data_IF_107465545865
#
_entry.id   IF_107465545865
#
_cell.length_a   1.000
_cell.length_b   1.000
_cell.length_c   1.000
_cell.angle_alpha   90.00
_cell.angle_beta   90.00
_cell.angle_gamma   90.00
#
_symmetry.space_group_name_H-M   'P 1'
#
loop_
_entity.id
_entity.type
_entity.pdbx_description
1 polymer ?
#
# COMPACT_ATOMS: atom_id res chain seq x y z
N UNK A 1 68.12 23.55 0.08
CA UNK A 1 67.30 23.33 -0.84
C UNK A 1 66.15 22.75 -0.77
N UNK A 2 65.29 23.73 -0.40
CA UNK A 2 63.60 23.03 -0.09
C UNK A 2 62.93 22.66 -1.15
N UNK A 3 62.30 21.78 -1.52
CA UNK A 3 61.16 21.45 -2.52
C UNK A 3 60.02 21.37 -1.35
N UNK A 4 59.66 22.96 -1.89
CA UNK A 4 58.23 22.93 -1.65
C UNK A 4 57.16 22.09 -2.63
N UNK A 5 56.47 21.05 -2.19
CA UNK A 5 54.57 20.60 -2.25
C UNK A 5 53.67 21.51 -2.21
N UNK A 6 53.56 22.12 -3.50
CA UNK A 6 52.13 22.80 -3.38
C UNK A 6 50.74 21.98 -3.33
N UNK A 7 50.22 22.21 -1.61
CA UNK A 7 48.91 21.23 -1.69
C UNK A 7 47.78 22.05 -2.66
N UNK A 8 47.59 21.70 -3.79
CA UNK A 8 46.24 22.15 -4.27
C UNK A 8 44.81 21.30 -3.32
N UNK A 9 44.37 22.03 -2.75
CA UNK A 9 43.50 22.13 -2.23
C UNK A 9 42.07 21.12 -3.30
N UNK A 10 41.60 19.95 -3.12
CA UNK A 10 40.40 19.53 -3.61
C UNK A 10 38.84 20.50 -3.52
N UNK A 11 38.71 21.28 -4.16
CA UNK A 11 37.51 21.87 -3.71
C UNK A 11 36.22 20.77 -4.16
N UNK A 12 35.50 20.92 -3.27
CA UNK A 12 34.36 20.87 -2.71
C UNK A 12 33.50 20.78 -4.27
N UNK A 13 33.03 19.49 -4.71
CA UNK A 13 31.95 19.92 -5.85
C UNK A 13 30.83 18.77 -5.65
N UNK A 14 31.04 18.35 -4.85
CA UNK A 14 29.54 16.82 -4.10
C UNK A 14 28.97 17.87 -3.32
N UNK A 15 29.31 18.49 -2.64
CA UNK A 15 28.41 19.61 -1.47
C UNK A 15 27.22 20.71 -2.35
N UNK A 16 27.65 20.96 -3.32
CA UNK A 16 26.74 22.11 -4.55
C UNK A 16 25.74 20.97 -5.12
N UNK A 17 25.90 19.62 -5.29
CA UNK A 17 25.02 19.18 -5.73
C UNK A 17 23.66 17.96 -5.34
N UNK A 18 24.09 18.17 -3.62
CA UNK A 18 23.03 17.81 -3.09
C UNK A 18 21.93 19.31 -2.77
N UNK A 19 22.48 20.57 -2.29
CA UNK A 19 21.61 21.68 -1.94
C UNK A 19 20.32 22.06 -3.05
N UNK A 20 20.97 21.68 -4.10
CA UNK A 20 19.61 21.87 -5.21
C UNK A 20 18.74 21.53 -5.25
N UNK A 21 18.63 20.05 -4.39
CA UNK A 21 17.62 18.94 -4.57
C UNK A 21 16.44 19.36 -2.56
N UNK A 22 17.19 19.88 -1.80
CA UNK A 22 16.76 19.94 -1.08
C UNK A 22 15.59 20.77 -0.29
N UNK A 23 14.05 20.44 0.08
CA UNK A 23 12.94 21.13 -0.03
C UNK A 23 13.06 22.23 0.88
N UNK A 24 13.33 23.37 0.91
CA UNK A 24 13.38 24.28 2.16
C UNK A 24 11.95 25.10 1.60
N UNK A 25 11.08 24.44 1.59
CA UNK A 25 9.54 25.11 1.65
C UNK A 25 9.12 25.34 2.83
N UNK A 26 8.64 27.21 2.89
CA UNK A 26 7.84 27.48 4.25
C UNK A 26 6.52 27.17 4.62
N UNK A 27 5.79 26.93 3.78
CA UNK A 27 4.50 26.36 3.63
C UNK A 27 4.33 25.22 5.10
N UNK A 28 3.46 24.87 6.14
CA UNK A 28 3.53 23.63 6.97
C UNK A 28 2.40 22.95 7.04
N UNK A 29 1.40 23.42 5.51
CA UNK A 29 0.71 22.10 5.51
C UNK A 29 0.00 22.31 4.38
N UNK A 30 -0.64 21.32 4.03
CA UNK A 30 -0.80 20.94 2.53
C UNK A 30 -2.18 20.14 2.50
N UNK A 31 -3.20 20.79 3.33
CA UNK A 31 -4.75 20.37 3.38
C UNK A 31 -5.16 20.01 1.64
N UNK A 32 -5.37 18.53 1.37
CA UNK A 32 -5.97 18.11 0.16
C UNK A 32 -5.40 18.61 -0.81
N UNK A 33 -4.43 19.12 -0.93
CA UNK A 33 -3.21 19.30 -2.25
C UNK A 33 -2.02 18.63 -1.82
N UNK A 34 -1.17 18.51 -3.05
CA UNK A 34 0.17 17.97 -3.11
C UNK A 34 1.36 18.75 -3.18
N UNK A 35 2.01 18.79 -3.16
CA UNK A 35 3.40 20.06 -3.12
C UNK A 35 3.02 21.55 -3.78
N UNK A 36 3.56 20.85 -5.17
CA UNK A 36 2.73 21.71 -6.61
C UNK A 36 1.22 22.16 -6.49
N UNK A 37 0.51 22.03 -5.32
CA UNK A 37 -0.28 22.94 -5.36
C UNK A 37 -1.94 21.63 -5.95
N UNK A 38 -1.56 20.41 -6.64
CA UNK A 38 -2.32 19.66 -7.39
C UNK A 38 -3.38 18.84 -6.30
N UNK A 39 -5.07 18.82 -6.77
CA UNK A 39 -5.60 18.37 -6.02
C UNK A 39 -5.31 16.35 -5.75
N UNK A 40 -5.26 16.26 -4.41
CA UNK A 40 -4.82 15.30 -4.29
C UNK A 40 -5.91 13.43 -4.63
N UNK A 41 -6.77 13.93 -5.21
CA UNK A 41 -7.17 12.82 -5.95
C UNK A 41 -6.89 12.61 -7.69
N UNK A 42 -6.51 14.01 -8.10
CA UNK A 42 -5.74 13.89 -9.58
C UNK A 42 -4.43 13.52 -9.32
N UNK A 43 -3.50 13.64 -8.30
CA UNK A 43 -2.44 13.14 -8.01
C UNK A 43 -2.20 11.32 -7.88
N UNK A 44 -3.36 11.28 -7.02
CA UNK A 44 -3.41 9.74 -6.78
C UNK A 44 -3.79 9.48 -8.34
N UNK A 45 -4.62 9.90 -9.33
CA UNK A 45 -5.14 9.18 -10.48
C UNK A 45 -3.85 9.16 -11.30
N UNK A 46 -3.17 10.21 -11.24
CA UNK A 46 -1.92 10.29 -12.23
C UNK A 46 -0.78 9.29 -11.86
N UNK A 47 -0.70 8.78 -10.26
CA UNK A 47 0.29 8.05 -9.90
C UNK A 47 0.16 6.45 -10.18
N UNK A 48 -1.28 6.30 -9.92
CA UNK A 48 -1.93 5.36 -10.49
C UNK A 48 -1.99 4.46 -11.78
N UNK A 49 -1.86 6.06 -12.86
CA UNK A 49 -1.90 5.50 -13.83
C UNK A 49 -0.48 5.63 -14.66
N UNK A 50 0.45 6.00 -14.07
CA UNK A 50 1.77 6.18 -14.37
C UNK A 50 2.49 4.52 -13.58
N UNK A 51 1.88 4.08 -12.90
CA UNK A 51 2.19 2.99 -12.67
C UNK A 51 1.73 1.74 -13.42
N UNK A 52 0.47 2.08 -13.82
CA UNK A 52 -0.31 1.12 -14.83
C UNK A 52 0.77 1.05 -16.53
N UNK A 53 0.88 2.53 -16.91
CA UNK A 53 1.65 2.66 -18.10
C UNK A 53 3.04 2.46 -18.01
N UNK A 54 3.26 2.04 -17.23
CA UNK A 54 4.54 1.50 -16.47
C UNK A 54 6.24 3.18 -16.60
N UNK A 55 5.34 3.97 -16.97
CA UNK A 55 6.00 5.47 -16.80
C UNK A 55 7.05 5.73 -15.07
N UNK A 56 7.59 5.17 -15.45
CA UNK A 56 8.68 4.96 -13.65
C UNK A 56 9.02 6.61 -13.42
N UNK A 57 9.93 7.43 -14.19
CA UNK A 57 10.10 8.87 -13.82
C UNK A 57 8.60 9.42 -12.96
N UNK A 58 7.76 9.66 -13.78
CA UNK A 58 6.34 10.21 -13.54
C UNK A 58 5.89 9.07 -12.59
N UNK A 59 5.75 7.98 -12.19
CA UNK A 59 5.44 7.34 -10.75
C UNK A 59 6.17 8.30 -9.83
N UNK A 60 7.92 8.39 -10.03
CA UNK A 60 8.61 8.45 -9.00
C UNK A 60 8.18 9.56 -8.82
N UNK A 61 7.33 10.83 -9.62
CA UNK A 61 7.38 12.06 -9.73
C UNK A 61 6.11 12.15 -8.95
N UNK A 62 4.94 11.68 -9.37
CA UNK A 62 3.75 11.63 -8.49
C UNK A 62 4.11 11.32 -7.37
N UNK A 63 4.76 10.16 -6.78
CA UNK A 63 5.30 9.30 -5.38
C UNK A 63 5.99 10.82 -4.16
N UNK A 64 6.94 11.53 -5.00
CA UNK A 64 7.22 12.57 -4.55
C UNK A 64 6.72 13.78 -4.03
N UNK A 65 5.72 13.61 -5.10
CA UNK A 65 4.71 15.33 -4.87
C UNK A 65 3.74 14.97 -3.24
N UNK A 66 3.65 13.18 -2.92
CA UNK A 66 2.98 12.94 -1.49
C UNK A 66 3.60 13.05 -0.64
N UNK A 67 5.20 12.63 -0.68
CA UNK A 67 6.36 12.63 0.45
C UNK A 67 6.65 14.26 0.54
N UNK A 68 7.04 15.35 -0.57
CA UNK A 68 7.04 16.52 -0.34
C UNK A 68 5.90 17.25 0.46
N UNK A 69 4.59 16.93 0.32
CA UNK A 69 3.77 17.56 1.19
C UNK A 69 3.09 16.89 2.59
N UNK A 70 4.00 15.89 2.99
CA UNK A 70 3.93 14.90 4.21
C UNK A 70 2.76 14.00 4.80
N UNK A 71 2.32 13.33 3.04
CA UNK A 71 1.01 12.65 2.98
C UNK A 71 1.21 11.39 2.73
N UNK A 72 2.42 10.86 3.83
CA UNK A 72 3.03 9.19 4.04
C UNK A 72 1.58 8.23 3.68
N UNK A 73 0.94 8.44 4.72
CA UNK A 73 -0.15 7.44 4.94
C UNK A 73 -1.34 7.13 3.64
N UNK A 74 -1.21 8.50 2.86
CA UNK A 74 -1.89 8.42 1.70
C UNK A 74 -1.36 7.34 0.63
N UNK A 75 -0.19 8.15 0.63
CA UNK A 75 1.10 7.30 -0.68
C UNK A 75 1.12 5.96 -0.38
N UNK A 76 0.93 5.15 0.93
CA UNK A 76 0.93 4.07 1.28
C UNK A 76 -0.38 3.54 1.09
N UNK A 77 -1.83 3.95 1.55
CA UNK A 77 -2.70 3.62 1.09
C UNK A 77 -2.88 3.39 -0.88
N UNK A 78 -2.29 4.04 -1.17
CA UNK A 78 -2.48 4.23 -3.28
C UNK A 78 -1.44 2.52 -3.42
N UNK A 79 -0.30 3.01 -2.74
CA UNK A 79 0.65 1.78 -3.24
C UNK A 79 -0.21 0.57 -2.51
N UNK A 80 -0.70 0.32 -1.24
CA UNK A 80 -1.64 -1.13 -1.34
C UNK A 80 -2.88 -1.28 -2.11
N UNK A 81 -3.22 0.10 -2.46
CA UNK A 81 -4.53 -0.10 -3.12
C UNK A 81 -3.54 -0.78 -4.71
N UNK A 82 -2.91 0.02 -5.41
CA UNK A 82 -2.32 -0.70 -6.62
C UNK A 82 -1.99 -2.37 -6.24
N UNK A 83 -1.07 -2.56 -5.62
CA UNK A 83 -0.83 -3.83 -5.30
C UNK A 83 -1.64 -4.89 -5.62
N UNK A 84 -2.86 -5.09 -4.75
CA UNK A 84 -3.97 -5.50 -4.46
C UNK A 84 -5.08 -5.89 -5.52
N UNK A 85 -4.79 -4.51 -6.27
CA UNK A 85 -5.67 -4.43 -7.40
C UNK A 85 -5.35 -4.30 -8.45
N UNK A 86 -3.92 -4.26 -8.67
CA UNK A 86 -3.93 -4.58 -10.53
C UNK A 86 -2.18 -5.59 -10.92
N UNK A 87 -1.88 -5.95 -9.74
CA UNK A 87 -0.98 -6.63 -9.51
C UNK A 87 -1.23 -8.09 -8.98
N UNK A 88 -1.72 -7.83 -7.67
CA UNK A 88 -1.88 -9.00 -6.92
C UNK A 88 -1.17 -10.58 -7.08
N UNK A 89 -1.52 -11.91 -7.87
CA UNK A 89 -1.06 -13.00 -8.20
C UNK A 89 -0.33 -13.03 -8.91
N UNK A 90 0.03 -11.68 -9.26
CA UNK A 90 1.59 -11.51 -10.41
C UNK A 90 2.54 -11.70 -9.46
N UNK A 91 2.62 -10.89 -8.53
CA UNK A 91 3.80 -11.10 -7.44
C UNK A 91 3.13 -11.07 -6.45
N UNK A 92 2.94 -12.29 -5.65
CA UNK A 92 2.35 -12.42 -4.55
C UNK A 92 2.94 -12.13 -3.28
N UNK A 93 4.66 -12.41 -3.55
CA UNK A 93 5.69 -11.93 -2.42
C UNK A 93 5.48 -10.25 -2.30
N UNK A 94 5.11 -9.50 -2.50
CA UNK A 94 5.03 -8.23 -2.66
C UNK A 94 4.04 -7.38 -1.06
N UNK A 95 3.47 -8.85 -0.85
CA UNK A 95 2.84 -8.23 1.24
C UNK A 95 3.86 -8.40 1.75
N UNK A 96 5.24 -9.22 1.57
CA UNK A 96 6.21 -9.73 2.51
C UNK A 96 7.24 -8.46 2.26
N UNK A 97 7.24 -7.89 1.64
CA UNK A 97 8.30 -7.16 1.05
C UNK A 97 7.29 -5.70 1.48
N UNK A 98 6.52 -5.28 0.90
CA UNK A 98 5.68 -4.20 1.50
C UNK A 98 5.56 -4.16 2.86
N UNK A 99 5.63 -5.50 3.59
CA UNK A 99 5.00 -5.28 5.29
C UNK A 99 6.63 -4.63 5.87
N UNK A 100 7.82 -5.33 5.23
CA UNK A 100 9.38 -4.98 5.50
C UNK A 100 9.11 -3.62 5.71
N UNK A 101 9.03 -3.15 4.46
CA UNK A 101 9.19 -1.71 3.50
C UNK A 101 8.47 -1.42 4.44
N UNK A 102 7.33 -1.20 5.03
CA UNK A 102 6.51 -0.43 6.28
C UNK A 102 6.98 -0.28 7.31
N UNK A 103 7.63 -1.39 7.99
CA UNK A 103 8.26 -1.47 9.19
C UNK A 103 9.66 -0.51 9.30
N UNK A 104 10.38 -0.49 8.27
CA UNK A 104 11.53 0.30 7.71
C UNK A 104 11.42 1.63 8.15
N UNK A 105 10.08 2.10 7.23
CA UNK A 105 9.32 3.77 7.38
C UNK A 105 8.94 3.54 9.31
N UNK A 106 8.22 3.12 9.34
CA UNK A 106 7.62 3.51 10.53
C UNK A 106 8.78 3.44 11.51
N UNK A 107 10.05 2.49 11.49
CA UNK A 107 11.14 2.63 12.84
C UNK A 107 12.06 4.16 12.23
N UNK A 108 11.85 4.73 10.92
CA UNK A 108 12.54 5.80 10.81
C UNK A 108 11.90 6.86 11.36
N UNK A 109 10.36 6.75 11.40
CA UNK A 109 9.41 8.20 11.68
C UNK A 109 10.01 7.83 13.36
N UNK A 110 9.89 6.91 13.91
CA UNK A 110 9.51 6.64 15.46
C UNK A 110 11.16 7.03 15.59
N UNK A 111 12.00 7.01 15.17
CA UNK A 111 13.49 7.58 15.14
C UNK A 111 13.81 8.90 14.98
N UNK A 112 12.70 10.05 15.99
CA UNK A 112 12.80 11.46 16.18
C UNK A 112 12.34 12.15 15.51
N UNK A 113 11.33 11.94 14.41
CA UNK A 113 10.78 12.79 13.54
C UNK A 113 8.89 12.58 13.43
N UNK A 114 8.46 11.83 14.85
CA UNK A 114 7.37 11.63 15.30
C UNK A 114 6.77 12.78 15.40
N UNK A 115 7.32 13.87 15.63
CA UNK A 115 6.65 15.84 15.63
C UNK A 115 6.68 16.49 14.43
N UNK A 116 7.21 16.18 13.23
CA UNK A 116 7.31 16.93 12.56
C UNK A 116 7.71 15.74 10.85
N UNK A 117 6.81 15.50 10.39
CA UNK A 117 6.84 14.61 9.31
C UNK A 117 7.12 15.19 7.99
N UNK A 118 7.31 16.46 8.12
CA UNK A 118 7.73 16.86 6.73
C UNK A 118 9.17 16.94 6.52
N UNK A 119 9.58 16.99 7.91
CA UNK A 119 11.28 16.55 7.80
C UNK A 119 11.51 15.61 6.76
N UNK A 120 10.94 14.49 7.09
CA UNK A 120 11.49 13.73 5.60
C UNK A 120 11.37 13.64 4.21
N UNK A 121 10.82 14.71 4.18
CA UNK A 121 11.24 15.03 2.64
C UNK A 121 12.25 14.81 1.81
N UNK A 122 13.38 15.68 2.54
CA UNK A 122 14.82 15.87 2.54
C UNK A 122 15.31 14.25 3.34
N UNK A 123 15.08 13.24 3.89
CA UNK A 123 15.68 12.32 4.41
C UNK A 123 15.88 11.60 3.39
N UNK A 124 16.94 11.36 2.71
CA UNK A 124 17.46 10.18 2.04
C UNK A 124 16.73 8.87 1.68
N UNK A 125 17.36 8.48 2.92
CA UNK A 125 16.89 6.46 3.27
C UNK A 125 14.94 6.82 2.89
N UNK A 126 14.08 7.51 3.12
CA UNK A 126 12.77 7.78 2.69
C UNK A 126 13.03 8.14 1.45
N UNK A 127 13.09 9.23 0.80
CA UNK A 127 13.28 9.28 -0.68
C UNK A 127 14.06 7.93 -1.38
N UNK A 128 14.58 7.12 -1.25
CA UNK A 128 14.87 5.93 -1.93
C UNK A 128 14.30 5.10 -1.60
N UNK A 129 13.60 4.89 0.08
CA UNK A 129 13.04 3.55 0.18
C UNK A 129 11.58 3.29 -1.06
N UNK A 130 10.54 4.66 -0.95
CA UNK A 130 9.40 5.14 -1.80
C UNK A 130 10.13 5.18 -2.96
N UNK A 131 10.97 5.60 -3.75
CA UNK A 131 11.58 5.44 -5.04
C UNK A 131 11.54 3.81 -5.60
N UNK A 132 12.25 2.78 -4.41
CA UNK A 132 12.75 1.74 -5.17
C UNK A 132 11.40 0.85 -4.65
N UNK A 133 10.23 0.76 -3.61
CA UNK A 133 9.01 0.42 -3.86
C UNK A 133 7.98 1.12 -5.27
N UNK A 134 8.43 1.98 -5.81
CA UNK A 134 7.56 2.14 -7.01
C UNK A 134 8.29 2.04 -8.42
N UNK A 135 9.35 1.74 -8.34
CA UNK A 135 10.70 1.09 -9.53
C UNK A 135 9.96 -0.81 -8.99
N UNK A 136 9.68 -1.55 -8.24
CA UNK A 136 9.27 -2.55 -7.81
C UNK A 136 7.89 -2.79 -8.59
N UNK A 137 6.89 -2.17 -8.01
CA UNK A 137 5.45 -1.67 -8.25
C UNK A 137 5.63 -1.66 -10.19
N UNK A 138 5.89 -0.40 -10.66
CA UNK A 138 6.47 -0.57 -12.26
C UNK A 138 6.66 -1.80 -12.99
N UNK A 139 7.92 -2.74 -12.78
CA UNK A 139 8.28 -3.53 -13.02
C UNK A 139 7.77 -5.04 -13.27
N UNK A 140 6.58 -5.26 -11.73
CA UNK A 140 5.76 -6.00 -11.64
C UNK A 140 4.81 -6.39 -12.30
N UNK A 141 4.32 -7.94 -12.71
CA UNK A 141 3.14 -7.88 -13.21
C UNK A 141 2.11 -8.30 -13.50
N UNK A 142 1.35 -6.82 -13.97
CA UNK A 142 -0.19 -6.90 -13.88
C UNK A 142 -0.71 -7.86 -14.21
N UNK A 143 -1.35 -8.00 -13.52
CA UNK A 143 -2.84 -9.00 -13.88
C UNK A 143 -4.06 -8.78 -13.81
N UNK A 144 -5.39 -8.69 -14.87
CA UNK A 144 -6.53 -8.38 -14.94
C UNK A 144 -6.91 -7.56 -13.32
N UNK A 145 -7.41 -6.49 -13.64
CA UNK A 145 -8.16 -5.94 -12.26
C UNK A 145 -9.16 -6.72 -11.36
N UNK A 146 -8.98 -6.90 -10.13
CA UNK A 146 -10.09 -7.08 -9.40
C UNK A 146 -11.54 -7.09 -9.80
N UNK A 147 -12.06 -7.05 -10.33
CA UNK A 147 -13.57 -6.51 -10.07
C UNK A 147 -14.14 -5.95 -8.91
N UNK A 148 -14.96 -4.66 -8.66
CA UNK A 148 -15.72 -4.76 -7.06
C UNK A 148 -16.66 -5.16 -7.41
N UNK A 149 -17.48 -6.39 -6.54
CA UNK A 149 -18.88 -6.36 -6.47
C UNK A 149 -19.50 -5.42 -5.79
N UNK A 150 -20.60 -5.24 -6.79
CA UNK A 150 -21.82 -3.75 -6.54
C UNK A 150 -22.93 -4.84 -5.88
N UNK A 151 -23.05 -4.46 -4.67
CA UNK A 151 -24.36 -5.27 -4.13
C UNK A 151 -25.61 -4.45 -4.70
N UNK A 152 -26.81 -5.38 -5.01
CA UNK A 152 -27.83 -4.28 -4.73
C UNK A 152 -28.23 -4.12 -3.34
N UNK A 153 -28.44 -3.36 -3.05
CA UNK A 153 -28.81 -2.36 -1.03
C UNK A 153 -30.65 -3.11 -1.37
N UNK A 154 -31.27 -3.20 -1.72
CA UNK A 154 -32.85 -3.45 -1.81
C UNK A 154 -32.53 -5.10 -1.48
N UNK A 155 -32.49 -5.73 -3.10
CA UNK A 155 -32.60 -7.19 -3.07
C UNK A 155 -31.43 -7.74 -2.17
N UNK A 156 -30.23 -7.29 -1.72
CA UNK A 156 -29.00 -8.33 -0.67
C UNK A 156 -29.41 -8.28 0.32
N UNK A 157 -30.27 -8.05 1.04
CA UNK A 157 -30.52 -7.48 2.62
C UNK A 157 -32.26 -8.18 2.75
N UNK A 158 -33.12 -8.36 1.75
CA UNK A 158 -34.12 -9.07 1.71
C UNK A 158 -34.26 -10.52 1.36
N UNK A 159 -35.15 -11.34 2.89
CA UNK A 159 -35.01 -13.02 2.75
C UNK A 159 -35.18 -13.34 1.61
N UNK A 160 -36.28 -13.09 1.24
CA UNK A 160 -37.21 -13.81 -0.23
C UNK A 160 -35.76 -14.01 -1.06
N UNK A 161 -35.88 -12.74 -1.70
CA UNK A 161 -34.67 -12.60 -2.96
C UNK A 161 -33.23 -13.17 -2.44
N UNK A 162 -32.76 -13.45 -1.36
CA UNK A 162 -31.48 -13.99 -1.12
C UNK A 162 -31.63 -15.29 -0.85
N UNK A 163 -32.42 -16.45 -0.60
CA UNK A 163 -32.70 -17.65 -0.63
C UNK A 163 -31.86 -18.24 -2.29
N UNK A 164 -31.85 -18.16 -3.12
CA UNK A 164 -30.92 -18.68 -4.11
C UNK A 164 -29.76 -18.82 -3.94
N UNK A 165 -29.29 -17.85 -2.96
CA UNK A 165 -28.07 -17.43 -2.76
C UNK A 165 -27.44 -18.37 -1.91
N UNK A 166 -27.83 -18.69 -1.28
CA UNK A 166 -27.97 -19.74 -0.44
C UNK A 166 -27.47 -21.36 -0.91
N UNK A 167 -26.21 -21.73 -0.57
CA UNK A 167 -25.78 -22.66 -1.39
C UNK A 167 -25.16 -24.02 -0.03
N UNK A 168 -24.92 -23.57 0.92
CA UNK A 168 -24.17 -24.32 2.03
C UNK A 168 -25.51 -25.29 2.56
N UNK A 169 -25.40 -26.45 2.71
CA UNK A 169 -25.78 -27.45 2.78
C UNK A 169 -26.59 -28.13 4.77
N UNK A 170 -25.96 -26.99 5.40
CA UNK A 170 -25.80 -26.99 6.78
C UNK A 170 -24.77 -25.93 6.74
N UNK A 171 -24.77 -25.51 8.93
CA UNK A 171 -23.92 -24.65 9.34
C UNK A 171 -22.88 -24.96 10.10
N UNK A 172 -22.46 -26.06 9.76
CA UNK A 172 -21.01 -26.78 9.95
C UNK A 172 -19.79 -26.04 9.65
N UNK A 173 -19.95 -25.75 8.83
CA UNK A 173 -18.39 -25.26 7.80
C UNK A 173 -17.81 -23.82 9.20
N UNK A 174 -18.45 -23.34 10.17
CA UNK A 174 -18.12 -22.24 10.53
C UNK A 174 -17.96 -22.60 12.45
N UNK A 175 -18.33 -23.77 12.54
CA UNK A 175 -17.80 -24.58 14.46
C UNK A 175 -16.49 -23.62 14.62
N UNK A 176 -15.53 -24.06 14.01
CA UNK A 176 -13.52 -23.73 14.05
C UNK A 176 -13.76 -22.30 14.22
N UNK A 177 -14.84 -21.07 13.75
CA UNK A 177 -14.27 -20.01 13.23
C UNK A 177 -15.17 -18.83 13.92
N UNK A 178 -16.51 -19.02 14.15
CA UNK A 178 -17.61 -18.49 14.90
C UNK A 178 -17.23 -18.46 16.76
N UNK A 179 -17.25 -17.70 17.65
CA UNK A 179 -17.05 -17.96 19.03
C UNK A 179 -18.52 -17.61 19.28
N UNK A 180 -18.82 -17.85 21.01
CA UNK A 180 -20.17 -18.19 21.50
C UNK A 180 -20.99 -16.58 21.64
N UNK A 181 -20.21 -16.07 21.80
CA UNK A 181 -20.59 -14.24 21.48
C UNK A 181 -20.60 -13.62 20.57
N UNK A 182 -20.22 -14.34 19.46
CA UNK A 182 -20.22 -13.78 17.85
C UNK A 182 -21.97 -13.39 17.39
N UNK A 183 -22.16 -12.20 16.65
CA UNK A 183 -23.24 -11.90 16.28
C UNK A 183 -23.97 -13.28 15.59
N UNK A 184 -25.48 -13.56 16.28
CA UNK A 184 -25.92 -14.61 15.71
C UNK A 184 -26.53 -14.56 14.05
N UNK A 185 -26.78 -13.11 13.69
CA UNK A 185 -26.88 -12.77 12.17
C UNK A 185 -25.82 -12.84 11.61
N UNK A 186 -24.33 -13.09 11.98
CA UNK A 186 -23.86 -13.55 10.59
C UNK A 186 -23.49 -15.06 10.44
N UNK A 187 -24.00 -15.69 10.98
CA UNK A 187 -23.96 -17.12 10.94
C UNK A 187 -24.27 -17.80 9.61
N UNK A 188 -25.56 -17.32 8.99
CA UNK A 188 -25.37 -17.79 6.97
C UNK A 188 -24.51 -16.94 6.57
N UNK A 189 -24.02 -15.77 6.87
CA UNK A 189 -23.17 -15.28 5.74
C UNK A 189 -21.38 -15.97 5.94
N UNK A 190 -21.69 -15.88 6.80
CA UNK A 190 -20.23 -16.31 7.49
C UNK A 190 -19.86 -17.70 6.76
N UNK A 191 -20.66 -18.78 6.94
CA UNK A 191 -21.03 -20.24 6.75
C UNK A 191 -21.24 -20.00 5.41
N UNK A 192 -22.15 -19.29 4.64
CA UNK A 192 -22.11 -19.11 2.96
C UNK A 192 -20.52 -18.93 2.60
N UNK A 193 -19.83 -17.85 3.36
CA UNK A 193 -18.51 -17.37 2.67
C UNK A 193 -17.37 -18.76 2.81
N UNK A 194 -17.97 -19.24 4.28
CA UNK A 194 -16.74 -20.19 4.17
C UNK A 194 -16.80 -21.82 2.85
N UNK A 195 -17.64 -21.67 2.94
CA UNK A 195 -18.98 -23.21 1.89
C UNK A 195 -18.11 -22.79 0.50
N UNK A 196 -18.35 -21.49 0.13
CA UNK A 196 -18.02 -21.23 -1.31
C UNK A 196 -16.32 -20.85 -1.21
N UNK A 197 -15.55 -20.88 -0.43
CA UNK A 197 -13.93 -20.77 -0.11
C UNK A 197 -13.67 -22.31 -0.02
N UNK A 198 -14.40 -22.91 0.26
CA UNK A 198 -13.89 -24.44 0.19
C UNK A 198 -13.80 -25.12 -1.30
N UNK A 199 -15.46 -24.74 -2.21
CA UNK A 199 -15.68 -24.58 -3.31
C UNK A 199 -15.36 -24.06 -4.38
N UNK A 200 -14.02 -23.54 -3.87
CA UNK A 200 -13.04 -22.35 -4.25
C UNK A 200 -14.06 -21.11 -5.72
N UNK A 201 -15.10 -21.27 -5.38
CA UNK A 201 -15.93 -20.18 -5.78
C UNK A 201 -15.97 -18.65 -5.28
N UNK A 202 -14.21 -18.03 -5.92
CA UNK A 202 -13.99 -16.67 -5.29
C UNK A 202 -15.08 -15.43 -5.73
N UNK A 203 -15.79 -15.67 -6.83
CA UNK A 203 -16.89 -14.71 -6.76
C UNK A 203 -17.76 -14.67 -5.94
N UNK A 204 -18.32 -15.84 -5.11
CA UNK A 204 -19.45 -15.92 -4.15
C UNK A 204 -18.38 -15.62 -2.49
N UNK A 205 -17.00 -15.68 -2.47
CA UNK A 205 -16.37 -15.78 -1.40
C UNK A 205 -16.31 -13.45 -1.36
N UNK A 206 -16.17 -13.08 -2.32
CA UNK A 206 -16.07 -11.76 -2.77
C UNK A 206 -17.45 -11.32 -2.35
N UNK A 207 -18.41 -11.73 -2.79
CA UNK A 207 -19.67 -11.30 -2.40
C UNK A 207 -20.15 -11.11 -1.27
N UNK A 208 -19.99 -12.57 -0.50
CA UNK A 208 -20.54 -12.46 1.06
C UNK A 208 -19.58 -11.43 1.84
N UNK A 209 -18.27 -11.28 1.24
CA UNK A 209 -17.69 -9.90 2.46
C UNK A 209 -17.69 -8.68 2.05
N UNK A 210 -18.39 -8.52 0.69
CA UNK A 210 -18.97 -7.20 0.46
C UNK A 210 -20.62 -7.12 1.45
N UNK A 211 -20.80 -8.62 1.26
CA UNK A 211 -22.46 -8.54 1.80
C UNK A 211 -22.09 -8.27 3.74
N UNK A 212 -20.59 -8.92 4.03
CA UNK A 212 -20.72 -8.48 5.61
C UNK A 212 -19.79 -6.94 5.59
N UNK A 213 -19.45 -6.38 5.29
CA UNK A 213 -19.09 -4.76 5.21
C UNK A 213 -20.21 -4.23 5.03
N UNK A 214 -21.50 -4.16 4.09
CA UNK A 214 -22.41 -3.67 4.36
C UNK A 214 -23.13 -3.39 5.30
N UNK A 215 -23.50 -5.02 6.03
CA UNK A 215 -24.12 -5.35 6.51
C UNK A 215 -23.73 -4.15 8.06
N UNK A 216 -22.71 -4.42 8.44
CA UNK A 216 -22.07 -3.71 9.57
C UNK A 216 -22.62 -2.53 9.19
N UNK A 217 -22.10 -1.47 8.19
CA UNK A 217 -23.17 -0.31 7.67
C UNK A 217 -24.21 -0.12 8.04
N UNK A 218 -25.26 -1.03 7.56
CA UNK A 218 -26.44 -1.02 8.09
C UNK A 218 -26.55 -1.03 9.61
N UNK A 219 -26.20 -1.81 10.50
CA UNK A 219 -26.12 -2.22 11.50
C UNK A 219 -25.92 -1.00 12.00
N UNK A 220 -24.85 -0.11 11.95
CA UNK A 220 -24.81 1.34 12.54
C UNK A 220 -25.25 2.24 11.80
N UNK A 221 -26.03 2.36 11.34
CA UNK A 221 -27.06 3.35 10.63
C UNK A 221 -28.19 3.39 11.66
N UNK A 222 -28.77 1.82 11.78
CA UNK A 222 -29.79 1.22 12.56
C UNK A 222 -29.68 1.71 13.94
N UNK A 223 -28.45 1.79 14.59
CA UNK A 223 -27.76 2.04 15.59
C UNK A 223 -28.07 0.46 16.23
N UNK A 224 -27.72 -0.38 15.68
CA UNK A 224 -27.77 -1.94 15.96
C UNK A 224 -26.31 -2.51 16.62
N UNK A 225 -26.08 -3.06 17.76
CA UNK A 225 -25.32 -3.32 18.58
C UNK A 225 -24.36 -4.47 17.42
N UNK A 226 -23.46 -4.42 16.53
CA UNK A 226 -22.59 -5.42 15.35
C UNK A 226 -21.00 -5.28 16.26
N UNK A 227 -20.84 -6.63 17.06
CA UNK A 227 -19.60 -6.47 17.86
C UNK A 227 -19.25 -7.89 17.58
N UNK A 228 -18.21 -8.71 17.37
CA UNK A 228 -17.68 -9.98 17.33
C UNK A 228 -17.10 -9.74 19.04
N UNK A 229 -17.01 -10.91 19.50
CA UNK A 229 -16.28 -11.45 20.49
C UNK A 229 -14.58 -11.16 20.21
N UNK A 230 -13.76 -10.63 21.50
CA UNK A 230 -12.28 -10.22 21.64
C UNK A 230 -11.30 -10.91 20.41
N UNK A 231 -10.98 -10.97 19.12
CA UNK A 231 -10.05 -10.86 18.65
C UNK A 231 -8.35 -10.46 19.30
N UNK A 232 -7.40 -11.30 19.73
CA UNK A 232 -6.59 -10.72 20.50
C UNK A 232 -5.55 -10.36 19.38
N UNK A 233 -5.40 -10.28 17.96
CA UNK A 233 -4.76 -10.00 16.83
C UNK A 233 -4.73 -8.68 16.32
N UNK A 234 -6.39 -8.34 16.66
CA UNK A 234 -6.80 -6.72 16.17
C UNK A 234 -6.55 -5.83 17.26
N UNK A 235 -6.13 -4.66 16.39
CA UNK A 235 -5.83 -3.64 17.24
C UNK A 235 -6.54 -3.09 18.03
N UNK A 236 -5.33 -2.50 19.24
CA UNK A 236 -6.24 -2.04 20.02
C UNK A 236 -7.26 -1.35 20.09
N UNK A 237 -8.58 -0.98 20.75
CA UNK A 237 -9.91 -0.17 20.61
C UNK A 237 -10.63 -0.82 19.39
N UNK A 238 -10.13 -1.60 18.63
CA UNK A 238 -10.99 -1.99 17.90
C UNK A 238 -10.88 -3.72 17.74
N UNK A 239 -10.59 -4.32 19.00
CA UNK A 239 -11.04 -5.70 18.89
C UNK A 239 -12.02 -6.63 18.66
N UNK A 240 -13.61 -5.89 18.54
CA UNK A 240 -14.74 -6.02 18.07
C UNK A 240 -15.65 -6.17 17.11
N UNK A 241 -14.56 -5.74 16.56
CA UNK A 241 -14.91 -5.58 14.69
C UNK A 241 -15.17 -6.45 14.31
N UNK A 242 -16.20 -6.85 13.56
CA UNK A 242 -16.87 -8.02 12.78
C UNK A 242 -15.91 -8.34 11.57
N UNK A 243 -15.52 -7.06 11.50
CA UNK A 243 -13.74 -7.39 10.14
C UNK A 243 -12.86 -9.03 10.51
N UNK A 244 -12.95 -8.88 12.21
CA UNK A 244 -11.49 -9.87 12.22
C UNK A 244 -12.41 -11.44 12.50
N UNK A 245 -13.44 -11.77 12.30
CA UNK A 245 -14.10 -12.81 12.17
C UNK A 245 -13.58 -13.74 10.19
N UNK A 246 -13.96 -12.45 9.81
CA UNK A 246 -12.51 -12.52 8.03
C UNK A 246 -11.45 -12.71 8.09
N UNK A 247 -10.53 -12.51 9.37
CA UNK A 247 -9.54 -12.64 9.46
C UNK A 247 -9.62 -14.05 9.84
N UNK A 248 -10.13 -14.62 10.56
CA UNK A 248 -9.83 -15.64 11.48
C UNK A 248 -10.24 -16.43 10.50
N UNK A 249 -11.11 -16.83 9.47
CA UNK A 249 -11.08 -17.59 8.26
C UNK A 249 -9.90 -17.50 7.27
N UNK A 250 -9.03 -16.47 7.20
CA UNK A 250 -8.02 -16.35 6.62
C UNK A 250 -6.71 -17.02 7.62
N UNK A 251 -7.00 -16.74 8.58
CA UNK A 251 -5.48 -17.45 9.45
C UNK A 251 -5.95 -18.97 9.47
N UNK A 252 -6.77 -19.25 10.10
CA UNK A 252 -7.37 -20.70 10.01
C UNK A 252 -6.92 -21.79 9.09
N UNK A 253 -7.66 -21.12 7.87
CA UNK A 253 -7.07 -21.30 6.60
C UNK A 253 -5.84 -21.59 5.75
N UNK A 254 -5.06 -20.64 6.29
CA UNK A 254 -3.41 -21.13 5.98
C UNK A 254 -2.82 -21.18 6.69
N UNK A 255 -3.26 -21.42 7.88
CA UNK A 255 -2.16 -21.83 9.14
C UNK A 255 -1.42 -23.77 9.01
N UNK A 256 0.00 -23.45 8.73
CA UNK A 256 0.30 -24.64 8.44
C UNK A 256 0.50 -26.33 9.34
N UNK A 257 0.52 -25.42 10.75
CA UNK A 257 0.45 -26.00 11.94
C UNK A 257 -1.25 -27.10 12.02
N UNK A 258 -2.19 -26.63 11.29
CA UNK A 258 -3.53 -27.43 11.14
C UNK A 258 -3.09 -28.34 10.13
N UNK A 259 -2.74 -29.67 10.75
CA UNK A 259 -2.60 -30.94 9.70
C UNK A 259 -3.95 -31.68 9.30
N UNK A 260 -5.17 -31.25 9.95
CA UNK A 260 -6.68 -32.06 9.60
C UNK A 260 -7.28 -30.90 9.79
N UNK A 261 -8.24 -30.32 8.82
CA UNK A 261 -9.63 -29.83 9.19
C UNK A 261 -10.82 -30.64 8.43
N UNK A 262 -11.22 -29.51 9.37
CA UNK A 262 -12.43 -30.62 9.00
C UNK A 262 -13.39 -30.37 7.62
N UNK A 263 -13.35 -28.77 7.10
CA UNK A 263 -13.29 -29.05 6.07
C UNK A 263 -12.31 -28.44 5.36
N UNK A 264 -11.06 -29.31 4.32
CA UNK A 264 -9.73 -28.82 3.39
C UNK A 264 -10.87 -27.82 1.80
N UNK A 265 -9.86 -27.22 1.74
CA UNK A 265 -10.12 -26.12 0.33
C UNK A 265 -9.23 -27.02 -0.95
N UNK A 266 -8.67 -28.21 -0.10
CA UNK A 266 -7.94 -29.20 -1.54
C UNK A 266 -8.48 -30.68 -0.52
N UNK A 267 -9.73 -31.11 -0.81
CA UNK A 267 -10.26 -32.40 -1.17
C UNK A 267 -10.07 -32.41 -3.12
N UNK A 268 -9.29 -33.57 -3.10
CA UNK A 268 -9.18 -34.51 -4.29
C UNK A 268 -9.83 -34.33 -5.32
N UNK A 269 -9.31 -34.16 -6.54
CA UNK A 269 -9.72 -35.55 -7.41
C UNK A 269 -8.74 -36.32 -7.89
N UNK A 270 -8.05 -36.72 -6.24
CA UNK A 270 -7.03 -38.00 -6.57
C UNK A 270 -7.51 -39.71 -6.58
N UNK A 271 -8.69 -39.53 -6.98
CA UNK A 271 -8.67 -41.08 -7.12
C UNK A 271 -8.00 -41.35 -8.90
N UNK A 272 -6.60 -41.59 -8.39
CA UNK A 272 -5.30 -42.10 -9.52
C UNK A 272 -4.41 -42.13 -8.80
N UNK A 273 -4.18 -43.92 -8.28
CA UNK A 273 -2.84 -44.15 -8.66
C UNK A 273 -1.49 -43.68 -7.51
N UNK A 274 -1.17 -43.98 -6.22
CA UNK A 274 -0.20 -44.35 -5.95
C UNK A 274 0.86 -44.53 -7.04
N UNK A 275 2.00 -43.83 -6.82
CA UNK A 275 3.71 -43.70 -6.73
C UNK A 275 4.39 -42.83 -6.86
N UNK A 276 5.24 -42.38 -6.20
CA UNK A 276 6.29 -41.04 -5.97
C UNK A 276 6.17 -39.92 -5.45
N UNK A 277 7.02 -39.70 -4.17
CA UNK A 277 7.73 -38.43 -4.45
C UNK A 277 7.96 -37.81 -2.66
N UNK A 278 8.62 -38.08 -1.82
CA UNK A 278 9.23 -37.26 -0.83
C UNK A 278 9.67 -35.81 -1.52
N UNK A 279 9.94 -35.50 -2.10
CA UNK A 279 10.52 -34.26 -2.76
C UNK A 279 9.17 -33.28 -2.75
N UNK A 280 7.85 -33.83 -3.61
CA UNK A 280 6.64 -33.15 -3.49
C UNK A 280 5.80 -32.72 -2.41
N UNK A 281 6.39 -33.54 -1.42
CA UNK A 281 5.41 -32.95 -0.11
C UNK A 281 6.57 -31.80 0.85
N UNK A 282 8.29 -31.99 0.53
CA UNK A 282 8.48 -30.60 0.96
C UNK A 282 8.63 -29.26 0.56
N UNK A 283 8.33 -29.58 -1.20
CA UNK A 283 7.64 -28.22 -1.82
C UNK A 283 6.46 -27.69 -1.58
N UNK A 284 5.75 -28.88 -1.02
CA UNK A 284 3.65 -28.27 -0.62
C UNK A 284 4.09 -27.35 0.43
N UNK A 285 4.69 -28.10 1.44
CA UNK A 285 4.73 -27.66 2.83
C UNK A 285 5.35 -26.35 3.03
N UNK A 286 6.59 -26.60 2.16
CA UNK A 286 7.30 -24.94 1.80
C UNK A 286 6.55 -23.51 1.24
N UNK A 287 5.27 -24.07 0.41
CA UNK A 287 4.32 -23.26 -0.23
C UNK A 287 3.76 -23.12 0.56
N UNK A 288 2.71 -23.79 1.80
CA UNK A 288 2.05 -23.34 2.90
C UNK A 288 2.54 -22.17 3.90
N UNK A 289 3.54 -22.75 3.94
CA UNK A 289 4.44 -21.64 5.16
C UNK A 289 4.47 -20.43 4.14
N UNK A 290 5.18 -20.50 3.29
CA UNK A 290 5.23 -18.61 2.35
C UNK A 290 3.67 -18.40 1.93
N UNK A 291 2.84 -18.93 2.02
CA UNK A 291 1.54 -18.58 2.11
C UNK A 291 1.00 -17.96 3.20
N UNK A 292 1.07 -19.08 4.59
CA UNK A 292 0.98 -18.35 5.42
C UNK A 292 1.48 -17.07 6.38
N UNK A 293 2.93 -16.76 5.85
CA UNK A 293 4.05 -15.61 5.75
C UNK A 293 3.40 -14.57 5.42
N UNK A 294 2.57 -14.30 3.80
CA UNK A 294 2.01 -13.71 3.20
C UNK A 294 0.69 -13.60 3.60
N UNK A 295 -0.28 -14.22 4.03
CA UNK A 295 -1.50 -14.12 5.31
C UNK A 295 -1.44 -12.90 6.08
N UNK A 296 -0.15 -13.49 6.86
CA UNK A 296 0.34 -12.61 7.94
C UNK A 296 0.93 -11.08 7.81
N UNK A 297 1.56 -10.60 6.87
CA UNK A 297 2.23 -9.54 6.10
C UNK A 297 1.00 -8.55 5.69
N UNK A 298 -0.13 -9.76 5.03
CA UNK A 298 -1.58 -8.87 4.80
C UNK A 298 -2.29 -8.26 5.81
N UNK A 299 -1.94 -9.06 6.80
CA UNK A 299 -2.84 -8.75 8.26
C UNK A 299 -2.18 -7.65 8.30
N UNK A 300 -0.81 -7.28 9.51
CA UNK A 300 0.17 -6.66 9.10
C UNK A 300 -0.37 -5.07 8.30
N UNK A 301 -0.16 -5.03 6.64
CA UNK A 301 -0.73 -4.37 6.15
C UNK A 301 -1.57 -3.75 6.23
N UNK A 302 -2.92 -4.42 6.56
CA UNK A 302 -4.29 -4.23 6.94
C UNK A 302 -4.49 -3.59 8.58
N UNK A 303 -3.72 -3.69 8.94
CA UNK A 303 -4.19 -3.01 10.50
C UNK A 303 -3.19 -1.66 10.39
N UNK A 304 -2.37 -1.21 10.02
CA UNK A 304 -1.59 0.06 9.47
C UNK A 304 -2.64 1.14 10.03
N UNK A 305 -2.65 1.87 10.93
CA UNK A 305 -3.86 3.08 11.37
C UNK A 305 -4.60 2.44 11.47
N UNK A 306 -5.51 1.48 11.91
CA UNK A 306 -6.84 0.82 11.44
C UNK A 306 -7.99 1.63 12.01
N UNK A 307 -9.06 1.87 11.42
CA UNK A 307 -10.22 2.15 11.84
C UNK A 307 -10.84 1.82 10.90
N UNK A 308 -12.13 1.89 11.27
CA UNK A 308 -14.12 1.71 10.74
C UNK A 308 -13.85 1.38 9.28
N UNK A 309 -13.09 2.64 9.05
CA UNK A 309 -13.24 3.03 7.35
C UNK A 309 -11.93 2.56 6.38
N UNK A 310 -10.87 1.58 6.76
CA UNK A 310 -10.52 0.75 6.48
C UNK A 310 -10.99 -0.20 5.97
N UNK A 311 -11.74 -0.90 6.26
CA UNK A 311 -12.42 -2.66 5.68
C UNK A 311 -12.63 -2.13 4.75
N UNK A 312 -13.56 -0.60 4.20
CA UNK A 312 -13.37 -0.67 2.64
C UNK A 312 -12.31 0.16 2.31
N UNK A 313 -11.54 0.46 2.96
CA UNK A 313 -10.40 1.06 2.22
C UNK A 313 -9.85 0.17 1.21
N UNK A 314 -9.42 -0.76 1.96
CA UNK A 314 -8.54 -1.75 1.79
C UNK A 314 -9.09 -3.49 1.58
N UNK A 315 -10.31 -3.27 1.24
CA UNK A 315 -11.17 -4.49 0.69
C UNK A 315 -9.84 -5.25 -0.26
N UNK A 316 -9.74 -4.96 -1.22
CA UNK A 316 -8.45 -5.64 -2.15
C UNK A 316 -7.70 -6.51 -1.90
N UNK A 317 -6.86 -5.97 -0.08
CA UNK A 317 -6.08 -6.58 0.76
C UNK A 317 -6.75 -8.52 1.00
N UNK A 318 -8.05 -7.96 1.58
CA UNK A 318 -8.55 -9.20 2.10
C UNK A 318 -9.10 -10.16 0.55
N UNK A 319 -9.44 -9.41 -0.51
CA UNK A 319 -9.77 -10.47 -1.91
C UNK A 319 -8.78 -10.93 -2.14
N UNK A 320 -7.37 -10.53 -2.47
CA UNK A 320 -6.13 -11.09 -2.72
C UNK A 320 -5.84 -11.85 -1.69
N UNK A 321 -6.11 -12.39 -0.77
CA UNK A 321 -5.65 -13.05 0.80
C UNK A 321 -6.65 -14.14 0.53
N UNK A 322 -8.08 -14.16 0.10
CA UNK A 322 -8.93 -15.14 -0.27
C UNK A 322 -8.41 -15.93 -1.52
N UNK A 323 -7.86 -14.95 -2.65
CA UNK A 323 -7.74 -15.61 -4.05
C UNK A 323 -6.06 -16.40 -3.55
N UNK A 324 -5.43 -16.03 -2.77
CA UNK A 324 -4.33 -16.84 -2.24
C UNK A 324 -4.54 -18.41 -1.54
N UNK A 325 -5.62 -18.16 -0.89
CA UNK A 325 -5.83 -19.85 -0.40
C UNK A 325 -6.65 -20.47 -1.90
N UNK A 326 -6.90 -20.16 -2.75
CA UNK A 326 -8.04 -20.84 -3.42
C UNK A 326 -7.34 -20.94 -5.17
N UNK A 327 -6.39 -20.31 -5.22
CA UNK A 327 -5.77 -19.98 -6.93
C UNK A 327 -4.21 -20.60 -6.46
N UNK A 328 -3.82 -20.90 -7.70
CA UNK A 328 -2.35 -21.38 -7.59
C UNK A 328 -1.59 -20.22 -7.93
N UNK A 329 -0.75 -19.84 -7.57
CA UNK A 329 -0.08 -19.10 -7.27
C UNK A 329 1.91 -18.86 -7.16
N UNK A 330 2.30 -18.14 -8.44
CA UNK A 330 3.85 -18.26 -8.87
C UNK A 330 4.97 -18.14 -7.51
N UNK A 331 4.77 -18.78 -6.39
CA UNK A 331 5.73 -18.33 -5.23
C UNK A 331 7.12 -18.91 -5.16
N UNK A 332 7.35 -19.15 -6.66
CA UNK A 332 8.66 -19.34 -6.73
C UNK A 332 9.78 -18.54 -7.63
N UNK A 333 8.37 -17.32 -8.01
CA UNK A 333 9.69 -16.50 -8.68
C UNK A 333 9.93 -15.50 -8.25
N UNK A 334 10.61 -14.74 -8.89
CA UNK A 334 11.90 -13.12 -8.22
C UNK A 334 10.71 -12.22 -8.02
N UNK A 335 11.00 -12.21 -6.50
CA UNK A 335 10.28 -10.59 -6.11
C UNK A 335 10.65 -9.34 -6.82
N UNK A 336 11.85 -9.03 -7.32
CA UNK A 336 12.27 -7.99 -7.63
C UNK A 336 12.52 -8.31 -9.13
N UNK A 337 12.09 -7.66 -10.22
CA UNK A 337 12.70 -7.87 -11.58
C UNK A 337 13.71 -6.40 -11.99
N UNK A 338 14.94 -7.16 -12.48
CA UNK A 338 16.03 -6.63 -13.22
C UNK A 338 16.67 -5.25 -11.50
N UNK A 339 16.77 -5.83 -10.62
CA UNK A 339 17.62 -4.85 -9.53
C UNK A 339 18.53 -4.04 -10.06
N UNK A 340 18.86 -4.24 -10.96
CA UNK A 340 20.39 -3.00 -11.36
C UNK A 340 19.92 -1.92 -12.05
N UNK A 341 18.91 -1.80 -12.94
CA UNK A 341 17.75 -0.96 -13.33
C UNK A 341 17.34 -0.34 -12.12
N UNK A 342 16.94 -1.27 -10.88
CA UNK A 342 16.04 -0.24 -9.67
C UNK A 342 17.26 0.48 -8.84
N UNK A 343 18.09 0.08 -8.51
CA UNK A 343 19.66 0.67 -7.80
C UNK A 343 19.79 1.79 -8.94
N UNK A 344 20.14 2.22 -10.63
CA UNK A 344 20.50 3.16 -11.50
C UNK A 344 19.51 3.96 -11.07
N UNK A 345 18.30 3.76 -11.23
CA UNK A 345 17.07 4.94 -10.77
C UNK A 345 16.83 5.62 -9.75
N UNK A 346 17.30 4.62 -8.41
CA UNK A 346 17.19 5.26 -6.88
C UNK A 346 18.52 5.91 -6.65
N UNK A 347 19.55 5.91 -7.75
CA UNK A 347 20.38 6.75 -7.17
C UNK A 347 20.67 8.21 -8.04
N UNK A 348 19.58 7.88 -8.79
CA UNK A 348 19.10 9.18 -9.85
C UNK A 348 17.79 10.28 -9.07
N UNK A 349 17.09 9.51 -7.63
CA UNK A 349 16.24 10.11 -7.35
C UNK A 349 16.39 11.52 -7.17
N UNK A 350 17.15 11.67 -6.57
CA UNK A 350 17.45 13.71 -6.49
C UNK A 350 16.94 14.76 -7.35
N UNK A 351 17.42 14.19 -8.69
CA UNK A 351 16.54 14.37 -9.95
C UNK A 351 15.05 14.87 -9.91
N UNK A 352 14.20 14.31 -9.28
CA UNK A 352 12.76 14.07 -9.44
C UNK A 352 12.03 15.31 -8.20
N UNK A 353 13.39 15.42 -7.01
CA UNK A 353 13.54 16.43 -6.10
C UNK A 353 13.87 17.60 -6.48
N UNK A 354 14.99 17.96 -7.58
CA UNK A 354 15.27 19.07 -8.47
C UNK A 354 14.01 19.79 -8.90
N UNK A 355 13.26 18.91 -9.81
CA UNK A 355 11.89 19.23 -10.44
C UNK A 355 10.94 19.45 -9.71
N UNK A 356 10.66 18.77 -8.70
CA UNK A 356 9.70 19.70 -7.47
C UNK A 356 9.15 20.55 -6.97
N UNK A 357 11.19 20.82 -6.78
CA UNK A 357 11.75 22.15 -5.70
C UNK A 357 11.40 23.03 -6.35
N UNK A 358 11.13 23.20 -7.96
CA UNK A 358 10.71 24.62 -8.67
C UNK A 358 9.27 25.24 -8.29
N UNK A 359 8.68 24.25 -7.23
CA UNK A 359 7.25 24.37 -7.32
C UNK A 359 7.52 25.21 -5.63
N UNK A 360 8.43 24.81 -5.13
CA UNK A 360 8.90 25.57 -3.66
C UNK A 360 8.31 27.05 -3.27
N UNK A 361 7.52 27.57 -2.16
CA UNK A 361 7.41 28.81 -1.48
C UNK A 361 8.75 29.11 -0.59
N UNK A 362 9.86 29.56 -1.18
CA UNK A 362 11.09 30.18 -0.18
C UNK A 362 10.01 31.53 0.51
N UNK A 363 10.75 31.48 1.68
CA UNK A 363 10.63 33.31 2.12
C UNK A 363 10.81 34.36 0.86
N UNK A 364 9.53 35.70 1.72
CA UNK A 364 9.92 36.66 0.55
C UNK A 364 11.55 37.32 1.69
N UNK A 365 12.52 36.94 0.75
CA UNK A 365 13.46 37.20 0.79
C UNK A 365 14.02 38.16 -0.68
N UNK A 366 12.98 37.96 -1.76
CA UNK A 366 13.59 38.31 -3.08
C UNK A 366 13.86 39.86 -3.05
N UNK A 367 13.41 40.51 -2.43
CA UNK A 367 13.25 42.08 -2.43
C UNK A 367 14.49 42.74 -2.05
N UNK A 368 15.23 41.59 -0.82
CA UNK A 368 16.24 42.42 -0.62
C UNK A 368 17.45 41.97 -1.31
N UNK A 369 17.51 40.94 -2.75
CA UNK A 369 18.41 40.64 -3.74
C UNK A 369 17.79 41.40 -4.87
N UNK A 370 16.33 41.34 -5.61
CA UNK A 370 16.35 42.97 -6.12
C UNK A 370 17.24 43.61 -6.22
N UNK A 371 17.97 44.52 -5.78
CA UNK A 371 18.34 45.67 -5.79
C UNK A 371 20.20 45.01 -5.92
N UNK A 372 20.38 44.08 -5.81
CA UNK A 372 21.92 43.14 -6.17
C UNK A 372 22.74 43.23 -7.26
N UNK A 373 21.55 42.59 -8.32
CA UNK A 373 21.38 42.41 -9.30
C UNK A 373 21.60 43.43 -10.78
N UNK A 374 21.16 44.73 -10.41
CA UNK A 374 21.49 45.56 -11.29
C UNK A 374 22.89 45.82 -11.11
N UNK A 375 23.37 45.76 -12.71
CA UNK A 375 24.80 46.38 -12.38
C UNK A 375 25.22 47.62 -12.31
N UNK A 376 26.32 48.07 -11.73
CA UNK A 376 26.57 49.38 -11.47
C UNK A 376 26.40 50.09 -13.25
N UNK A 377 26.87 49.74 -14.25
CA UNK A 377 26.76 49.69 -15.59
C UNK A 377 25.35 50.07 -15.57
N UNK A 378 23.91 49.65 -15.63
CA UNK A 378 22.81 50.13 -15.87
C UNK A 378 22.02 50.72 -14.89
N UNK A 379 22.83 50.89 -13.64
CA UNK A 379 22.60 52.10 -12.92
C UNK A 379 22.85 53.56 -13.63
N UNK A 380 24.62 53.33 -14.31
CA UNK A 380 24.85 54.80 -14.86
C UNK A 380 24.26 54.93 -16.48
N UNK A 381 23.92 53.79 -16.91
CA UNK A 381 23.09 54.12 -18.24
C UNK A 381 21.62 54.87 -17.82
N UNK A 382 21.00 54.18 -16.69
CA UNK A 382 19.36 54.88 -16.54
C UNK A 382 19.67 56.22 -15.72
N UNK A 383 21.31 56.80 -15.37
CA UNK A 383 21.25 58.22 -15.11
C UNK A 383 21.89 58.86 -16.10
N UNK A 384 22.35 58.77 -17.27
CA UNK A 384 22.50 59.38 -18.68
C UNK A 384 21.58 59.65 -19.10
N UNK A 385 20.40 58.44 -19.56
CA UNK A 385 19.05 58.47 -19.93
C UNK A 385 18.68 59.81 -18.95
N UNK A 386 18.51 59.88 -18.00
CA UNK A 386 17.89 60.88 -17.37
C UNK A 386 18.30 62.49 -17.70
N UNK A 387 19.60 62.61 -17.55
CA UNK A 387 20.10 64.17 -17.73
C UNK A 387 19.88 64.30 -19.32
N UNK A 388 19.76 63.75 -20.31
CA UNK A 388 19.53 63.58 -21.88
C UNK A 388 18.07 64.20 -21.73
N UNK A 389 17.25 63.70 -20.87
CA UNK A 389 15.84 64.27 -21.14
C UNK A 389 15.46 65.44 -20.59
N UNK A 390 15.98 66.11 -19.83
CA UNK A 390 16.22 67.61 -19.54
C UNK A 390 16.81 68.43 -20.18
#
# INVERSE_FOLDING_TARGET
MDKGTTIKGTNDNTNDSRENCLINDVRDSFKNITFSKFQKSKARYELIKSLCDEKIENACYWSAEFICSGHYLELWDIILYFVYKYIHNGNPKLAIYLNMRYNNFETLINNGYSQNILVLRNNDKIRRLFCEIICVLCYSLKKNVICEIKLDKHESFDIASMSERFKAPNVSYIEYILKDDDPKELIIPINELVYNLINKNIINVYYWLEWIIEYENICKKKKKKCACENRSFAPKGSSHDIIWIIWDILLYYSDPSLTSRTYNIHNNNSNNSNNSNNSNNSNNNNNNEIKYKIIKSLLELFVIKYSNNVKKKRKFIMYFAFALLIEHNPLNSALITHPEKIEAIVSKIDNVYKDIKKNEVSPKTDYLFTNLNKSNIEKTIEKIELINSL
#
